data_IF_983524091955
#
_entry.id   IF_983524091955
#
_cell.length_a   1.000
_cell.length_b   1.000
_cell.length_c   1.000
_cell.angle_alpha   90.00
_cell.angle_beta   90.00
_cell.angle_gamma   90.00
#
_symmetry.space_group_name_H-M   'P 1'
#
loop_
_entity.id
_entity.type
_entity.pdbx_description
1 polymer ?
#
# COMPACT_ATOMS: atom_id res chain seq x y z
N UNK A 1 18.15 -28.44 -15.18
CA UNK A 1 16.62 -28.94 -14.66
C UNK A 1 16.14 -28.03 -14.05
N UNK A 2 16.70 -27.92 -12.95
CA UNK A 2 16.02 -27.42 -11.48
C UNK A 2 16.21 -25.83 -11.82
N UNK A 3 17.66 -25.68 -12.24
CA UNK A 3 17.66 -23.93 -12.94
C UNK A 3 16.85 -23.45 -13.81
N UNK A 4 16.25 -24.37 -14.77
CA UNK A 4 15.02 -23.25 -15.49
C UNK A 4 13.97 -23.05 -14.73
N UNK A 5 13.51 -24.41 -13.53
CA UNK A 5 12.15 -24.28 -13.19
C UNK A 5 12.14 -23.09 -12.61
N UNK A 6 13.59 -23.10 -11.95
CA UNK A 6 13.31 -21.17 -10.73
C UNK A 6 13.21 -20.46 -12.20
N UNK A 7 13.52 -20.55 -12.92
CA UNK A 7 13.76 -19.15 -14.12
C UNK A 7 12.63 -19.06 -14.38
N UNK A 8 11.51 -20.07 -14.65
CA UNK A 8 10.62 -19.88 -15.05
C UNK A 8 9.24 -18.61 -13.99
N UNK A 9 10.19 -18.72 -12.57
CA UNK A 9 9.26 -18.20 -11.63
C UNK A 9 9.82 -16.74 -11.05
N UNK A 10 11.05 -16.63 -11.81
CA UNK A 10 11.72 -15.67 -11.07
C UNK A 10 11.40 -14.31 -10.65
N UNK A 11 10.43 -13.93 -11.58
CA UNK A 11 10.10 -12.40 -11.29
C UNK A 11 9.12 -12.27 -10.06
N UNK A 12 8.20 -13.03 -9.93
CA UNK A 12 7.43 -12.77 -9.05
C UNK A 12 7.85 -13.82 -7.76
N UNK A 13 8.54 -14.44 -7.86
CA UNK A 13 9.77 -15.47 -6.50
C UNK A 13 10.95 -14.25 -5.98
N UNK A 14 11.23 -13.11 -6.95
CA UNK A 14 12.57 -12.36 -6.93
C UNK A 14 11.14 -10.95 -5.61
N UNK A 15 10.36 -10.83 -6.39
CA UNK A 15 9.58 -9.73 -5.33
C UNK A 15 9.33 -10.42 -4.07
N UNK A 16 8.77 -11.46 -3.95
CA UNK A 16 8.40 -12.20 -3.01
C UNK A 16 9.60 -12.37 -1.71
N UNK A 17 10.25 -12.17 -2.25
CA UNK A 17 11.61 -12.92 -1.81
C UNK A 17 12.52 -12.13 -1.57
N UNK A 18 12.57 -10.70 -1.89
CA UNK A 18 12.90 -9.29 -1.20
C UNK A 18 12.24 -8.71 0.07
N UNK A 19 13.01 -9.19 1.22
CA UNK A 19 12.26 -9.04 2.41
C UNK A 19 12.63 -7.75 2.68
N UNK A 20 13.70 -6.81 2.43
CA UNK A 20 13.63 -5.51 2.24
C UNK A 20 12.64 -4.65 1.41
N UNK A 21 11.91 -4.78 0.22
CA UNK A 21 10.82 -4.30 -0.08
C UNK A 21 9.52 -5.28 -0.26
N UNK A 22 9.17 -5.40 0.89
CA UNK A 22 8.04 -6.32 1.52
C UNK A 22 7.82 -6.06 2.31
N UNK A 23 6.37 -5.20 2.04
CA UNK A 23 5.35 -4.54 3.11
C UNK A 23 4.83 -5.90 3.82
N UNK A 24 4.21 -6.10 4.93
CA UNK A 24 3.10 -6.94 5.01
C UNK A 24 2.92 -6.27 6.82
N UNK A 25 0.78 -6.24 6.21
CA UNK A 25 0.53 -5.49 7.20
C UNK A 25 -0.49 -6.61 7.56
N UNK A 26 -0.77 -7.10 9.15
CA UNK A 26 -1.49 -7.58 9.68
C UNK A 26 -3.22 -6.59 9.73
N UNK A 27 -4.00 -6.97 9.07
CA UNK A 27 -5.43 -6.03 9.24
C UNK A 27 -6.05 -7.13 10.11
N UNK A 28 -7.18 -6.06 10.43
CA UNK A 28 -8.57 -7.30 11.15
C UNK A 28 -9.27 -8.25 10.22
N UNK A 29 -8.93 -7.85 8.42
CA UNK A 29 -9.50 -8.76 8.14
C UNK A 29 -8.55 -10.17 7.27
N UNK A 30 -7.30 -10.33 7.66
CA UNK A 30 -6.08 -10.90 7.90
C UNK A 30 -4.99 -10.27 6.98
N UNK A 31 -3.88 -11.04 6.73
CA UNK A 31 -2.83 -10.96 6.23
C UNK A 31 -2.54 -10.12 4.83
N UNK A 32 -1.98 -8.84 4.42
CA UNK A 32 -1.67 -8.64 3.30
C UNK A 32 -0.27 -7.98 2.88
N UNK A 33 0.30 -8.96 1.83
CA UNK A 33 1.31 -8.65 1.62
C UNK A 33 1.61 -7.74 0.33
N UNK A 34 2.38 -7.21 0.33
CA UNK A 34 2.75 -5.69 -0.60
C UNK A 34 3.81 -5.71 -0.97
N UNK A 35 4.30 -5.82 -2.95
CA UNK A 35 5.78 -5.68 -2.93
C UNK A 35 5.73 -4.26 -3.09
N UNK A 36 6.87 -3.94 -2.82
CA UNK A 36 7.31 -2.16 -2.87
C UNK A 36 7.73 -2.10 -4.04
N UNK A 37 7.73 -0.78 -4.29
CA UNK A 37 8.55 -0.74 -6.01
C UNK A 37 9.00 1.15 -6.10
N UNK A 38 10.34 0.72 -5.43
CA UNK A 38 11.59 1.74 -5.27
C UNK A 38 12.24 2.01 -6.48
N UNK A 39 11.74 1.55 -7.74
CA UNK A 39 11.91 1.51 -9.16
C UNK A 39 11.18 2.61 -9.84
N UNK A 40 10.14 2.50 -9.19
CA UNK A 40 8.55 3.98 -9.43
C UNK A 40 8.70 4.97 -8.57
N UNK A 41 9.17 4.64 -7.41
CA UNK A 41 8.40 5.65 -6.66
C UNK A 41 9.72 5.53 -5.20
N UNK A 42 10.95 6.10 -5.54
CA UNK A 42 12.13 5.69 -4.38
C UNK A 42 11.80 6.63 -3.75
N UNK A 43 11.28 7.59 -3.40
CA UNK A 43 11.16 8.21 -1.81
C UNK A 43 9.92 8.23 -1.39
N UNK A 44 8.65 7.87 -1.97
CA UNK A 44 7.71 7.35 -1.44
C UNK A 44 8.07 5.93 -0.71
N UNK A 45 8.74 4.78 -1.14
CA UNK A 45 9.00 3.66 -0.94
C UNK A 45 9.85 4.03 0.24
N UNK A 46 11.00 4.54 0.35
CA UNK A 46 11.54 5.30 1.55
C UNK A 46 11.02 5.61 2.75
N UNK A 47 10.11 6.58 2.38
CA UNK A 47 9.29 7.28 3.76
C UNK A 47 8.31 6.63 3.90
N UNK A 48 7.97 5.67 3.42
CA UNK A 48 6.67 4.30 3.70
C UNK A 48 7.56 3.30 4.78
N UNK A 49 8.72 3.00 4.39
CA UNK A 49 9.52 2.22 5.51
C UNK A 49 10.15 2.58 6.37
N UNK A 50 10.06 4.38 6.51
CA UNK A 50 10.81 4.87 7.67
C UNK A 50 9.12 4.83 8.76
N UNK A 51 8.34 5.06 7.89
CA UNK A 51 6.68 5.31 9.10
C UNK A 51 6.71 3.60 9.68
N UNK A 52 6.96 2.83 8.29
CA UNK A 52 6.38 1.54 9.18
C UNK A 52 7.79 0.87 9.97
N UNK A 53 8.92 1.26 10.27
CA UNK A 53 9.61 1.03 11.30
C UNK A 53 9.41 1.68 12.21
N UNK A 54 8.57 3.29 12.13
CA UNK A 54 8.46 3.65 13.93
C UNK A 54 7.11 3.40 14.21
N UNK A 55 6.12 2.57 13.70
CA UNK A 55 5.05 2.12 14.09
C UNK A 55 4.12 2.86 13.83
N UNK A 56 4.00 3.84 12.76
CA UNK A 56 2.93 4.58 12.53
C UNK A 56 2.00 4.10 11.67
N UNK A 57 1.86 3.10 11.17
CA UNK A 57 0.46 2.45 10.79
C UNK A 57 0.07 1.81 11.87
N UNK A 58 0.49 1.35 12.50
CA UNK A 58 0.20 0.27 14.09
C UNK A 58 -1.57 0.99 14.40
N UNK A 59 -2.32 0.25 13.97
CA UNK A 59 -3.66 0.83 14.51
C UNK A 59 -4.63 1.70 13.71
N UNK A 60 -3.93 1.98 12.70
CA UNK A 60 -4.63 3.02 11.83
C UNK A 60 -5.88 2.22 10.84
N UNK A 61 -7.21 3.13 11.09
CA UNK A 61 -7.98 2.78 10.39
C UNK A 61 -8.25 2.64 8.81
N UNK A 62 -8.62 1.96 8.27
CA UNK A 62 -9.19 2.09 7.05
C UNK A 62 -10.72 3.32 6.79
N UNK A 63 -10.33 3.96 6.77
CA UNK A 63 -11.45 5.17 7.01
C UNK A 63 -12.32 5.41 5.85
N UNK A 64 -11.89 5.01 4.34
CA UNK A 64 -12.71 5.39 3.35
C UNK A 64 -12.31 4.02 2.56
N UNK A 65 -13.73 3.45 2.31
CA UNK A 65 -13.55 2.11 1.80
C UNK A 65 -15.30 2.31 0.66
N UNK A 66 -14.60 2.22 -0.29
CA UNK A 66 -15.84 2.41 -1.76
C UNK A 66 -15.67 1.40 -2.66
N UNK A 67 -16.71 0.73 -2.83
CA UNK A 67 -17.01 -0.71 -3.28
C UNK A 67 -16.70 -0.79 -4.81
N UNK A 68 -15.47 -1.29 -5.53
CA UNK A 68 -15.71 -1.48 -6.62
C UNK A 68 -14.32 -0.25 -7.02
N UNK A 69 -13.49 0.10 -6.24
CA UNK A 69 -12.91 1.90 -6.41
C UNK A 69 -11.86 1.57 -5.38
N UNK A 70 -11.76 1.86 -4.56
CA UNK A 70 -10.66 1.60 -3.42
C UNK A 70 -10.47 1.47 -1.96
N UNK A 71 -9.51 0.91 -1.16
CA UNK A 71 -9.49 0.87 0.35
C UNK A 71 -8.71 2.15 0.73
N UNK A 72 -8.82 3.09 1.36
CA UNK A 72 -8.09 4.27 1.99
C UNK A 72 -7.62 3.70 3.93
N UNK A 73 -6.55 4.03 4.27
CA UNK A 73 -6.21 3.96 4.47
C UNK A 73 -5.02 5.00 5.11
N UNK A 74 -4.02 5.18 6.97
CA UNK A 74 -2.86 4.90 6.53
C UNK A 74 -3.17 6.66 7.25
N UNK A 75 -4.21 7.60 7.73
CA UNK A 75 -4.31 8.62 8.70
C UNK A 75 -4.15 8.04 10.17
N UNK A 76 -3.51 8.98 11.19
CA UNK A 76 -3.34 8.40 12.27
C UNK A 76 -4.70 8.67 13.22
N UNK A 77 -5.12 9.76 12.65
CA UNK A 77 -6.35 10.60 13.03
C UNK A 77 -7.82 9.63 12.96
N UNK A 78 -7.59 9.17 12.16
CA UNK A 78 -8.87 7.97 10.97
C UNK A 78 -9.66 9.17 10.48
N UNK A 79 -9.84 10.16 10.10
CA UNK A 79 -10.95 11.50 9.32
C UNK A 79 -10.64 11.25 8.16
N UNK A 80 -9.05 11.38 7.70
CA UNK A 80 -8.98 11.80 6.09
C UNK A 80 -7.87 12.17 6.09
N UNK A 81 -7.87 13.18 7.16
CA UNK A 81 -7.26 14.75 7.25
C UNK A 81 -5.85 15.14 8.01
N UNK A 82 -5.38 14.02 8.43
CA UNK A 82 -4.38 13.54 9.54
C UNK A 82 -3.19 13.23 8.32
N UNK A 83 -2.27 12.93 9.17
CA UNK A 83 -0.74 12.27 8.41
C UNK A 83 0.40 12.99 9.52
N UNK A 84 1.62 12.11 8.98
CA UNK A 84 2.94 12.10 9.53
C UNK A 84 3.46 13.76 9.35
N UNK A 85 2.87 14.56 8.82
CA UNK A 85 3.58 16.00 8.64
C UNK A 85 4.54 16.00 7.81
N UNK A 86 5.09 15.22 7.32
CA UNK A 86 6.09 15.37 5.86
C UNK A 86 5.64 15.09 4.78
N UNK A 87 5.23 15.83 3.82
CA UNK A 87 4.97 16.27 2.57
C UNK A 87 5.85 15.37 1.37
N UNK A 88 5.08 14.56 0.54
CA UNK A 88 6.56 14.37 -0.66
C UNK A 88 5.76 14.56 -1.71
N UNK A 89 6.74 14.88 -2.68
CA UNK A 89 6.77 15.50 -3.90
C UNK A 89 6.34 13.94 -4.62
N UNK A 90 5.25 14.76 -5.60
CA UNK A 90 4.65 13.20 -6.63
C UNK A 90 5.63 12.56 -6.97
N UNK A 91 5.64 11.37 -7.37
CA UNK A 91 6.77 10.93 -8.28
C UNK A 91 5.73 9.80 -9.59
N UNK A 92 5.02 10.60 -9.90
CA UNK A 92 4.42 10.08 -11.33
C UNK A 92 5.18 9.14 -11.92
N UNK A 93 4.28 7.81 -12.53
CA UNK A 93 4.76 7.29 -13.21
C UNK A 93 3.90 6.41 -14.58
N UNK A 94 4.53 5.69 -15.42
CA UNK A 94 3.22 4.89 -16.08
C UNK A 94 2.37 3.56 -15.54
N UNK A 95 2.84 3.12 -14.62
CA UNK A 95 2.40 2.21 -14.12
C UNK A 95 0.62 2.31 -13.87
N UNK A 96 0.01 1.53 -14.36
CA UNK A 96 -1.38 1.25 -14.17
C UNK A 96 -2.03 1.52 -12.87
N UNK A 97 -3.24 2.06 -12.63
CA UNK A 97 -4.00 1.77 -12.01
C UNK A 97 -4.68 0.64 -11.50
N UNK A 98 -4.33 -1.01 -11.35
CA UNK A 98 -5.20 -2.11 -11.54
C UNK A 98 -5.28 -2.47 -10.47
N UNK A 99 -6.41 -3.72 -10.06
CA UNK A 99 -6.59 -4.26 -9.02
C UNK A 99 -5.21 -4.49 -8.25
N UNK A 100 -5.12 -4.01 -7.28
CA UNK A 100 -4.16 -4.62 -6.23
C UNK A 100 -2.70 -3.64 -6.44
N UNK A 101 -3.30 -2.60 -7.31
CA UNK A 101 -2.17 -1.44 -6.89
C UNK A 101 -2.62 -0.66 -5.54
N UNK A 102 -1.00 -0.10 -4.63
CA UNK A 102 -1.05 0.82 -3.78
C UNK A 102 -0.49 2.19 -4.08
N UNK A 103 -1.49 3.35 -3.80
CA UNK A 103 -0.93 4.08 -4.21
C UNK A 103 -1.05 5.26 -3.38
N UNK A 104 -0.33 6.41 -3.16
CA UNK A 104 -0.17 7.22 -2.23
C UNK A 104 -1.60 8.44 -2.88
N UNK A 105 -1.91 8.39 -1.35
CA UNK A 105 -3.34 9.70 -1.19
C UNK A 105 -2.88 10.92 -1.41
N UNK A 106 -3.41 12.06 -2.25
CA UNK A 106 -3.05 13.42 -1.59
C UNK A 106 -3.87 14.32 -1.89
N UNK A 107 -3.70 15.45 -1.47
CA UNK A 107 -4.80 16.54 -1.37
C UNK A 107 -5.31 16.82 -3.08
N UNK A 108 -5.27 18.37 -3.38
CA UNK A 108 -5.59 18.56 -4.70
C UNK A 108 -3.93 18.19 -5.40
N UNK A 109 -2.98 19.47 -4.52
CA UNK A 109 -1.72 19.86 -4.58
C UNK A 109 -0.93 18.09 -4.67
N UNK A 110 -0.22 18.08 -5.89
CA UNK A 110 0.29 16.91 -6.87
C UNK A 110 1.12 16.02 -5.81
N UNK A 111 1.71 17.49 -4.93
CA UNK A 111 3.15 16.81 -4.09
C UNK A 111 2.66 17.27 -2.69
N UNK A 112 1.45 16.69 -1.82
CA UNK A 112 0.45 16.69 -1.00
C UNK A 112 0.63 15.57 -0.34
N UNK A 113 1.52 14.51 -0.98
CA UNK A 113 1.37 13.11 -0.54
C UNK A 113 1.92 12.95 0.63
N UNK A 114 1.40 12.12 1.81
CA UNK A 114 2.15 12.40 3.13
C UNK A 114 1.90 10.83 4.13
N UNK A 115 1.07 10.02 4.54
CA UNK A 115 1.34 9.03 4.68
C UNK A 115 -0.41 7.88 4.56
N UNK A 116 -0.91 8.76 3.76
CA UNK A 116 -2.13 8.43 3.60
C UNK A 116 -2.28 7.45 2.18
N UNK A 117 -2.67 6.47 1.96
CA UNK A 117 -2.72 5.23 0.95
C UNK A 117 -3.32 4.95 0.63
N UNK A 118 -3.98 4.45 -0.95
CA UNK A 118 -5.33 3.19 -0.85
C UNK A 118 -4.94 2.13 -1.93
N UNK A 119 -5.33 0.41 -1.77
CA UNK A 119 -5.32 -0.10 -2.66
C UNK A 119 -6.04 -0.17 -3.39
N UNK A 120 -5.93 -0.29 -4.63
CA UNK A 120 -7.75 -0.34 -5.82
C UNK A 120 -7.97 -1.35 -5.77
N UNK A 121 -9.61 -1.92 -5.78
CA UNK A 121 -10.21 -3.00 -5.83
C UNK A 121 -10.13 -3.73 -7.20
N UNK A 122 -10.09 -2.35 -8.54
CA UNK A 122 -10.53 -2.66 -9.89
C UNK A 122 -9.78 -1.95 -10.75
N UNK A 123 -9.48 -1.69 -11.66
CA UNK A 123 -8.67 -1.28 -12.85
C UNK A 123 -9.59 0.41 -12.65
N UNK A 124 -8.93 1.25 -12.21
CA UNK A 124 -8.81 2.97 -12.08
C UNK A 124 -8.63 3.35 -13.19
N UNK A 125 -7.95 3.42 -14.03
CA UNK A 125 -7.39 4.17 -15.15
C UNK A 125 -7.29 5.64 -15.17
N UNK A 126 -8.58 6.01 -14.51
CA UNK A 126 -8.55 7.94 -14.45
C UNK A 126 -7.30 8.55 -13.75
N UNK A 127 -6.98 7.40 -13.30
CA UNK A 127 -6.25 7.74 -11.51
C UNK A 127 -4.58 7.53 -11.86
N UNK A 128 -4.24 6.95 -13.25
CA UNK A 128 -2.89 6.91 -14.14
C UNK A 128 -2.35 8.28 -14.08
N UNK A 129 -0.95 8.50 -13.76
CA UNK A 129 -0.27 9.57 -13.99
C UNK A 129 -0.42 10.46 -13.25
N UNK A 130 -1.68 10.09 -12.51
CA UNK A 130 -2.36 11.14 -11.12
C UNK A 130 -1.74 11.15 -9.78
N UNK A 131 -1.34 9.69 -9.61
CA UNK A 131 -0.97 9.48 -8.11
C UNK A 131 -0.24 8.71 -8.34
N UNK A 132 0.88 8.80 -7.27
CA UNK A 132 2.51 8.08 -7.30
C UNK A 132 2.05 6.43 -6.84
N UNK A 133 1.85 5.39 -7.85
CA UNK A 133 2.69 4.31 -7.28
C UNK A 133 3.56 3.78 -6.66
N UNK A 134 3.50 3.09 -5.63
CA UNK A 134 4.65 2.52 -4.84
C UNK A 134 4.57 1.15 -4.65
N UNK A 135 3.72 0.39 -4.85
CA UNK A 135 3.80 -1.00 -4.48
C UNK A 135 2.15 -1.78 -4.68
N UNK A 136 2.59 -2.97 -4.84
CA UNK A 136 1.54 -4.30 -5.20
C UNK A 136 1.04 -5.41 -4.43
N UNK A 137 -0.41 -5.43 -4.40
CA UNK A 137 -0.71 -6.41 -3.43
C UNK A 137 0.28 -7.82 -4.66
N UNK A 138 0.65 -9.16 -3.49
CA UNK A 138 0.84 -10.26 -4.27
C UNK A 138 0.75 -10.98 -3.66
N UNK A 139 0.00 -10.50 -2.43
CA UNK A 139 -0.75 -11.88 -1.77
C UNK A 139 -1.73 -11.17 -0.42
N UNK A 140 -3.02 -12.17 -0.49
CA UNK A 140 -3.42 -11.15 0.59
C UNK A 140 -5.09 -10.33 -0.04
N UNK A 141 -4.95 -10.46 -1.51
CA UNK A 141 -5.93 -9.33 -2.12
C UNK A 141 -7.39 -9.72 -1.59
N UNK A 142 -7.52 -11.48 -1.36
CA UNK A 142 -9.28 -11.53 -0.96
C UNK A 142 -9.73 -10.88 0.22
N UNK A 143 -8.19 -10.88 1.53
CA UNK A 143 -8.55 -10.16 2.43
C UNK A 143 -8.77 -8.72 2.46
N UNK A 144 -8.20 -8.12 1.14
CA UNK A 144 -8.48 -6.84 1.24
C UNK A 144 -9.89 -6.39 0.45
N UNK A 145 -10.40 -7.32 -0.41
CA UNK A 145 -12.02 -7.01 -0.61
C UNK A 145 -13.30 -7.45 0.66
N UNK A 146 -12.63 -7.88 1.60
CA UNK A 146 -13.58 -7.99 2.79
C UNK A 146 -13.73 -6.84 3.88
N UNK A 147 -12.89 -5.94 3.06
CA UNK A 147 -12.29 -4.89 4.27
C UNK A 147 -13.86 -4.04 4.02
N UNK A 148 -14.12 -3.67 5.29
CA UNK A 148 -15.66 -2.92 5.25
C UNK A 148 -15.70 -1.73 4.44
N UNK A 149 -17.14 -1.58 3.73
CA UNK A 149 -17.22 -0.49 2.93
C UNK A 149 -17.47 0.81 3.54
N UNK A 150 -17.75 1.58 3.01
CA UNK A 150 -18.20 3.55 3.59
C UNK A 150 -17.49 4.36 3.53
N UNK A 151 -17.96 5.40 3.41
CA UNK A 151 -17.24 7.00 3.22
C UNK A 151 -18.13 8.03 4.33
N UNK A 152 -17.36 8.04 5.22
CA UNK A 152 -16.15 7.65 6.02
C UNK A 152 -16.96 5.46 6.69
N UNK A 153 -16.39 5.12 6.78
CA UNK A 153 -16.28 3.93 7.61
C UNK A 153 -16.85 4.01 8.73
N UNK A 154 -17.90 3.12 9.04
CA UNK A 154 -18.39 3.00 10.85
C UNK A 154 -17.75 1.79 10.97
N UNK A 155 -17.51 2.01 12.28
CA UNK A 155 -16.31 0.41 12.90
C UNK A 155 -15.66 0.07 11.23
N UNK A 156 -14.38 0.58 11.70
CA UNK A 156 -13.46 0.22 10.29
C UNK A 156 -12.97 -0.51 10.63
N UNK A 157 -12.65 -1.39 10.10
CA UNK A 157 -11.64 -2.17 9.72
C UNK A 157 -10.32 -1.68 10.02
N UNK A 158 -8.97 -2.18 10.37
CA UNK A 158 -7.74 -1.33 10.65
C UNK A 158 -6.56 -2.31 10.65
N UNK A 159 -5.34 -1.43 9.99
CA UNK A 159 -4.23 -2.08 10.12
C UNK A 159 -3.62 -2.28 11.66
N UNK A 160 -3.50 -3.74 12.02
CA UNK A 160 -3.29 -4.28 12.91
C UNK A 160 -1.60 -3.97 13.41
N UNK A 161 -0.53 -4.50 12.49
CA UNK A 161 0.78 -3.99 12.62
C UNK A 161 0.75 -3.86 11.10
N UNK A 162 1.75 -2.74 10.66
CA UNK A 162 2.65 -2.84 9.63
C UNK A 162 4.33 -3.16 9.77
N UNK A 163 4.30 -4.50 8.73
CA UNK A 163 6.38 -4.77 8.99
C UNK A 163 6.65 -4.57 7.83
N UNK A 164 8.33 -4.27 7.68
CA UNK A 164 8.76 -4.28 6.31
C UNK A 164 9.12 -6.27 6.52
N UNK A 165 9.24 -6.49 5.43
CA UNK A 165 9.70 -8.29 5.28
C UNK A 165 11.33 -8.87 6.42
N UNK A 166 12.18 -8.02 5.87
CA UNK A 166 13.00 -7.97 6.39
C UNK A 166 12.93 -8.34 7.91
N UNK A 167 12.58 -6.81 8.67
CA UNK A 167 12.15 -6.92 10.16
C UNK A 167 11.12 -8.48 10.53
N UNK A 168 10.41 -8.34 10.14
CA UNK A 168 9.51 -9.52 10.30
C UNK A 168 10.12 -10.73 10.81
N UNK A 169 10.90 -11.28 10.23
CA UNK A 169 11.83 -12.24 9.93
C UNK A 169 12.52 -12.38 11.31
N UNK A 170 12.74 -11.64 11.94
CA UNK A 170 13.98 -11.07 12.83
C UNK A 170 13.12 -11.94 14.43
#
# INVERSE_FOLDING_TARGET
MRIVRSQCHNSEDAMNQDPENTLVLQTTRGDVTIALRPDLAPRHVARIKELVRDRFYDGTVFHRVIEGFMAQTGDPTGTGTGGSGKKLAAEFSREPHVRGTVSMARAQNPDSGDSQFFICFADSPWLNGQYTVWGKVVAGMENVDKIKRGEPVRDPDRIVSARIGADAKA
#
